data_IF_623087635633
#
_entry.id   IF_623087635633
#
_cell.length_a   1.000
_cell.length_b   1.000
_cell.length_c   1.000
_cell.angle_alpha   90.00
_cell.angle_beta   90.00
_cell.angle_gamma   90.00
#
_symmetry.space_group_name_H-M   'P 1'
#
loop_
_entity.id
_entity.type
_entity.pdbx_description
1 polymer ?
#
# COMPACT_ATOMS: atom_id res chain seq x y z
N UNK A 1 -12.95 8.15 -11.83
CA UNK A 1 -13.83 9.37 -12.26
C UNK A 1 -15.42 8.42 -12.71
N UNK A 2 -15.89 7.52 -12.04
CA UNK A 2 -16.95 6.28 -12.87
C UNK A 2 -18.80 7.28 -12.47
N UNK A 3 -19.36 7.66 -12.72
CA UNK A 3 -20.79 8.62 -12.46
C UNK A 3 -20.44 9.99 -12.15
N UNK A 4 -20.06 10.67 -13.07
CA UNK A 4 -20.02 12.05 -13.35
C UNK A 4 -20.87 12.56 -14.00
N UNK A 5 -22.09 13.29 -13.67
CA UNK A 5 -23.43 13.95 -14.03
C UNK A 5 -22.25 14.80 -14.79
N UNK A 6 -22.71 15.35 -15.82
CA UNK A 6 -22.26 16.79 -16.19
C UNK A 6 -23.28 17.63 -16.51
N UNK A 7 -23.51 18.62 -15.85
CA UNK A 7 -24.23 19.63 -16.39
C UNK A 7 -24.42 20.35 -17.08
N UNK A 8 -23.27 20.83 -17.22
CA UNK A 8 -22.88 21.90 -18.60
C UNK A 8 -21.54 21.97 -18.49
N UNK A 9 -21.68 22.04 -20.15
CA UNK A 9 -20.20 21.74 -20.69
C UNK A 9 -20.30 22.09 -22.17
N UNK A 10 -20.25 23.13 -22.38
CA UNK A 10 -20.61 23.94 -23.95
C UNK A 10 -19.10 23.40 -24.88
N UNK A 11 -18.15 22.65 -25.11
CA UNK A 11 -17.09 22.37 -25.28
C UNK A 11 -16.98 21.21 -25.35
N UNK A 12 -17.63 20.11 -25.10
CA UNK A 12 -17.32 18.80 -25.43
C UNK A 12 -16.66 18.13 -25.01
N UNK A 13 -15.42 19.40 -23.74
CA UNK A 13 -14.28 18.82 -22.94
C UNK A 13 -14.54 17.49 -22.07
N UNK A 14 -15.31 18.58 -21.39
CA UNK A 14 -15.71 16.88 -20.07
C UNK A 14 -15.94 15.67 -20.12
N UNK A 15 -17.16 15.57 -21.89
CA UNK A 15 -17.70 14.40 -22.30
C UNK A 15 -16.36 13.34 -23.26
N UNK A 16 -15.65 14.54 -23.21
CA UNK A 16 -14.44 13.55 -24.33
C UNK A 16 -13.30 12.65 -23.21
N UNK A 17 -13.17 13.82 -21.58
CA UNK A 17 -12.23 13.16 -20.94
C UNK A 17 -12.86 12.03 -20.17
N UNK A 18 -14.07 12.12 -19.86
CA UNK A 18 -15.01 10.85 -19.17
C UNK A 18 -14.76 10.05 -20.22
N UNK A 19 -14.94 9.80 -21.64
CA UNK A 19 -14.92 8.78 -22.45
C UNK A 19 -13.33 8.16 -22.39
N UNK A 20 -12.36 8.91 -22.41
CA UNK A 20 -11.00 8.53 -22.62
C UNK A 20 -10.65 7.80 -20.97
N UNK A 21 -11.51 8.40 -20.06
CA UNK A 21 -11.22 7.98 -18.78
C UNK A 21 -11.81 6.68 -18.58
N UNK A 22 -12.61 5.92 -19.32
CA UNK A 22 -13.85 4.98 -19.10
C UNK A 22 -12.71 3.88 -20.04
N UNK A 23 -11.92 4.20 -20.51
CA UNK A 23 -10.77 3.42 -21.48
C UNK A 23 -9.49 3.12 -21.16
N UNK A 24 -9.25 4.30 -19.79
CA UNK A 24 -8.24 3.46 -19.32
C UNK A 24 -7.87 2.43 -18.09
N UNK A 25 -7.23 1.95 -18.49
CA UNK A 25 -6.93 0.06 -17.95
C UNK A 25 -6.01 1.22 -16.61
N UNK A 26 -6.14 0.06 -15.63
CA UNK A 26 -4.75 0.09 -14.67
C UNK A 26 -4.02 -0.98 -15.45
N UNK A 27 -2.36 -1.00 -15.48
CA UNK A 27 -1.46 -2.15 -15.50
C UNK A 27 -0.58 -1.91 -14.62
N UNK A 28 0.31 -2.93 -14.05
CA UNK A 28 0.87 -3.39 -13.38
C UNK A 28 1.98 -3.33 -14.17
N UNK A 29 3.06 -3.00 -13.41
CA UNK A 29 4.37 -3.00 -14.32
C UNK A 29 5.24 -3.32 -13.35
N UNK A 30 6.40 -3.77 -13.69
CA UNK A 30 7.73 -4.32 -12.87
C UNK A 30 8.12 -3.25 -12.03
N UNK A 31 8.24 -1.60 -12.86
CA UNK A 31 8.47 -0.40 -12.10
C UNK A 31 8.27 -0.24 -11.04
N UNK A 32 6.21 -0.11 -10.99
CA UNK A 32 5.70 -0.31 -10.07
C UNK A 32 5.60 -0.73 -8.71
N UNK A 33 6.23 -2.20 -9.05
CA UNK A 33 6.60 -3.36 -7.96
C UNK A 33 8.03 -2.75 -7.16
N UNK A 34 8.93 -2.26 -8.31
CA UNK A 34 9.77 -1.93 -7.72
C UNK A 34 10.05 -0.59 -6.38
N UNK A 35 9.26 0.28 -7.50
CA UNK A 35 8.78 1.81 -6.48
C UNK A 35 8.23 1.50 -5.15
N UNK A 36 6.72 0.64 -5.04
CA UNK A 36 6.31 -0.20 -3.71
C UNK A 36 7.04 -0.95 -2.78
N UNK A 37 8.22 -1.91 -3.41
CA UNK A 37 8.71 -2.50 -2.54
C UNK A 37 10.17 -1.52 -1.47
N UNK A 38 10.18 -0.63 -2.52
CA UNK A 38 11.68 0.24 -2.32
C UNK A 38 11.17 1.19 -0.96
N UNK A 39 9.89 1.47 -1.13
CA UNK A 39 9.34 2.80 -0.46
C UNK A 39 9.07 1.32 1.00
N UNK A 40 8.08 0.46 1.14
CA UNK A 40 8.16 -0.33 1.98
C UNK A 40 9.30 -0.31 2.81
N UNK A 41 10.19 -0.85 2.10
CA UNK A 41 11.68 -0.94 2.62
C UNK A 41 12.27 -0.06 3.41
N UNK A 42 11.74 1.23 3.30
CA UNK A 42 12.64 2.62 3.56
C UNK A 42 11.89 3.21 4.71
N UNK A 43 10.58 2.76 4.54
CA UNK A 43 9.73 3.02 5.85
C UNK A 43 10.17 2.51 7.19
N UNK A 44 10.25 0.51 6.35
CA UNK A 44 10.28 -0.36 7.84
C UNK A 44 11.72 -0.41 8.69
N UNK A 45 13.00 0.59 7.56
CA UNK A 45 14.19 0.55 8.35
C UNK A 45 13.96 2.04 9.09
N UNK A 46 12.94 2.75 8.31
CA UNK A 46 12.60 4.46 9.65
C UNK A 46 11.97 3.81 10.70
N UNK A 47 11.00 2.95 10.67
CA UNK A 47 10.07 2.93 11.86
C UNK A 47 11.40 2.31 13.10
N UNK A 48 12.14 1.07 12.57
CA UNK A 48 13.30 0.73 13.21
C UNK A 48 14.01 2.08 14.05
N UNK A 49 14.53 3.05 13.07
CA UNK A 49 15.38 4.35 13.35
C UNK A 49 14.37 4.88 14.38
N UNK A 50 13.44 4.86 13.97
CA UNK A 50 12.76 6.17 14.61
C UNK A 50 12.20 5.52 16.29
N UNK A 51 11.73 4.55 16.42
CA UNK A 51 11.85 3.63 17.93
C UNK A 51 12.69 3.61 18.63
N UNK A 52 14.25 3.32 18.23
CA UNK A 52 15.12 3.26 18.76
C UNK A 52 15.55 4.98 19.08
N UNK A 53 15.18 5.64 18.42
CA UNK A 53 15.73 7.40 19.00
C UNK A 53 14.06 7.87 19.70
N UNK A 54 14.02 7.46 20.13
CA UNK A 54 12.41 7.34 20.67
C UNK A 54 11.43 8.55 20.34
N UNK A 55 11.89 8.79 18.70
CA UNK A 55 11.21 9.84 18.08
C UNK A 55 9.65 8.87 17.82
N UNK A 56 8.82 8.74 18.59
CA UNK A 56 7.87 7.54 18.78
C UNK A 56 6.40 8.36 17.42
N UNK A 57 6.52 9.64 17.44
CA UNK A 57 5.57 10.10 16.62
C UNK A 57 5.68 9.37 14.97
N UNK A 58 7.05 9.74 14.87
CA UNK A 58 7.26 9.75 13.86
C UNK A 58 7.34 8.12 13.42
N UNK A 59 7.70 7.38 14.20
CA UNK A 59 7.66 6.20 13.94
C UNK A 59 6.29 5.23 13.73
N UNK A 60 5.57 6.16 14.59
CA UNK A 60 3.95 5.92 14.20
C UNK A 60 3.29 5.89 12.53
N UNK A 61 3.86 7.17 12.03
CA UNK A 61 3.48 7.50 10.77
C UNK A 61 4.04 6.62 9.96
N UNK A 62 5.73 6.21 10.14
CA UNK A 62 6.03 5.51 9.19
C UNK A 62 5.65 4.35 9.21
N UNK A 63 4.57 3.64 10.39
CA UNK A 63 3.93 2.67 10.88
C UNK A 63 2.74 2.65 9.95
N UNK A 64 1.66 3.78 9.78
CA UNK A 64 0.70 4.06 8.78
C UNK A 64 0.94 4.37 7.78
N UNK A 65 2.18 4.68 7.13
CA UNK A 65 2.63 4.32 5.21
C UNK A 65 3.21 2.93 5.34
N UNK A 66 3.62 1.88 6.20
CA UNK A 66 3.77 0.66 6.08
C UNK A 66 2.48 -0.23 5.89
N UNK A 67 1.54 0.05 6.79
CA UNK A 67 -0.21 -0.49 6.75
C UNK A 67 -1.01 -0.21 5.70
N UNK A 68 -0.27 1.14 4.99
CA UNK A 68 -0.81 1.75 3.46
C UNK A 68 -0.24 0.76 2.20
N UNK A 69 0.91 0.90 2.79
CA UNK A 69 1.86 0.58 1.56
C UNK A 69 0.96 -1.01 1.15
N UNK A 70 0.54 -1.79 2.27
CA UNK A 70 0.19 -3.32 2.45
C UNK A 70 -1.45 -3.02 1.64
N UNK A 71 -2.01 -1.87 2.14
CA UNK A 71 -3.50 -1.90 1.14
C UNK A 71 -3.29 -1.25 0.09
N UNK A 72 -2.09 -0.42 -0.72
CA UNK A 72 -1.71 -0.83 -2.03
C UNK A 72 -1.38 -1.49 -2.53
N UNK A 73 -0.90 -2.87 -2.01
CA UNK A 73 -0.31 -3.91 -3.25
C UNK A 73 -1.48 -5.00 -2.88
N UNK A 74 -2.76 -5.00 -1.91
CA UNK A 74 -4.05 -5.36 -2.25
C UNK A 74 -4.87 -4.58 -3.45
N UNK A 75 -5.11 -3.43 -3.80
CA UNK A 75 -5.94 -2.83 -4.94
C UNK A 75 -4.47 -3.23 -6.14
N UNK A 76 -3.39 -3.21 -6.12
CA UNK A 76 -2.41 -3.85 -7.09
C UNK A 76 -2.90 -5.30 -7.28
N UNK A 77 -2.59 -5.97 -6.75
CA UNK A 77 -3.15 -7.25 -6.59
C UNK A 77 -4.08 -7.60 -7.20
N UNK A 78 -5.29 -7.08 -6.51
CA UNK A 78 -6.85 -7.03 -7.51
C UNK A 78 -6.72 -5.99 -8.87
N UNK A 79 -6.02 -5.83 -9.62
CA UNK A 79 -5.73 -5.01 -10.56
C UNK A 79 -6.88 -3.30 -10.46
N UNK A 80 -6.54 -3.04 -9.26
CA UNK A 80 -7.23 -2.06 -9.05
C UNK A 80 -5.92 -0.69 -8.87
N UNK A 81 -6.80 0.44 -9.24
CA UNK A 81 -5.57 1.64 -9.50
C UNK A 81 -5.61 1.96 -7.25
N UNK A 82 -4.25 2.02 -7.22
CA UNK A 82 -4.27 2.30 -5.56
C UNK A 82 -4.00 3.96 -5.34
N UNK A 83 -4.71 4.21 -4.45
CA UNK A 83 -4.49 5.25 -4.27
C UNK A 83 -3.37 5.99 -4.08
N UNK A 84 -3.33 7.60 -3.96
CA UNK A 84 -1.62 7.78 -3.70
C UNK A 84 -1.47 7.64 -1.72
N UNK A 85 0.03 7.76 -1.33
CA UNK A 85 0.42 7.67 0.01
C UNK A 85 -0.61 8.80 0.82
N UNK A 86 -0.58 8.16 2.13
CA UNK A 86 -1.82 9.10 2.85
C UNK A 86 -2.73 9.08 2.68
N UNK A 87 -3.70 8.83 1.97
CA UNK A 87 -5.38 8.96 0.93
C UNK A 87 -5.57 7.39 1.66
N UNK A 88 -6.38 7.63 2.56
CA UNK A 88 -7.33 6.34 3.33
C UNK A 88 -8.66 6.79 2.43
N UNK A 89 -8.93 7.35 1.61
CA UNK A 89 -10.21 7.77 1.17
C UNK A 89 -10.60 6.82 0.64
N UNK A 90 -12.07 6.01 1.18
CA UNK A 90 -12.84 4.72 0.49
C UNK A 90 -11.90 3.45 1.07
N UNK A 91 -10.97 3.59 2.12
CA UNK A 91 -10.30 2.07 2.23
C UNK A 91 -10.87 1.23 2.90
N UNK A 92 -11.52 1.95 4.52
CA UNK A 92 -11.82 0.66 5.27
C UNK A 92 -13.73 1.06 5.63
N UNK A 93 -14.05 2.19 4.29
CA UNK A 93 -15.76 2.11 4.88
C UNK A 93 -16.54 1.70 3.84
N UNK A 94 -17.56 1.52 3.82
CA UNK A 94 -18.89 0.64 3.31
C UNK A 94 -18.77 0.67 1.52
N UNK A 95 -17.76 1.21 1.08
CA UNK A 95 -17.45 1.43 -0.19
C UNK A 95 -15.89 0.86 -0.68
N UNK A 96 -15.25 0.02 0.00
CA UNK A 96 -13.91 -0.23 0.20
C UNK A 96 -14.12 -0.91 -0.63
N UNK A 97 -12.96 -1.20 -1.82
CA UNK A 97 -12.95 -2.52 -3.00
C UNK A 97 -11.87 -3.87 -2.08
N UNK A 98 -11.63 -3.57 -0.91
CA UNK A 98 -11.09 -4.54 0.08
C UNK A 98 -12.13 -5.71 0.73
N UNK A 99 -11.26 -6.77 0.28
CA UNK A 99 -12.52 -7.96 1.19
C UNK A 99 -12.62 -8.09 2.95
N UNK A 100 -13.42 -8.42 3.07
CA UNK A 100 -13.31 -8.47 4.71
C UNK A 100 -12.04 -9.08 5.71
N UNK A 101 -11.64 -10.36 5.20
CA UNK A 101 -10.06 -10.23 5.62
C UNK A 101 -9.28 -9.74 5.48
N UNK A 102 -8.91 -8.44 4.57
CA UNK A 102 -8.02 -7.51 4.50
C UNK A 102 -8.32 -6.65 5.53
N UNK A 103 -9.62 -6.03 5.83
CA UNK A 103 -9.72 -5.15 6.37
C UNK A 103 -9.82 -5.50 7.99
N UNK A 104 -10.10 -7.11 8.37
CA UNK A 104 -9.82 -7.46 9.75
C UNK A 104 -8.35 -7.45 9.88
N UNK A 105 -7.65 -7.66 8.83
CA UNK A 105 -6.18 -8.43 9.35
C UNK A 105 -5.30 -6.56 9.54
N UNK A 106 -5.95 -5.60 8.45
CA UNK A 106 -5.99 -4.39 8.73
C UNK A 106 -5.60 -3.61 10.04
N UNK A 107 -6.90 -4.30 10.59
CA UNK A 107 -7.36 -3.70 11.83
C UNK A 107 -6.65 -4.01 13.27
N UNK A 108 -6.43 -5.59 12.99
CA UNK A 108 -5.14 -6.35 13.82
C UNK A 108 -3.80 -5.67 13.69
N UNK A 109 -3.71 -4.61 12.98
CA UNK A 109 -2.45 -3.77 12.89
C UNK A 109 -2.40 -2.61 13.43
N UNK A 110 -3.08 -2.07 14.78
CA UNK A 110 -3.07 -0.70 15.52
C UNK A 110 -2.00 -0.93 16.24
N UNK A 111 -1.47 -0.33 16.59
CA UNK A 111 -0.74 0.25 17.49
C UNK A 111 -0.18 1.28 18.41
N UNK A 112 -0.19 1.44 20.05
CA UNK A 112 0.08 2.48 20.82
C UNK A 112 1.23 3.12 20.78
N UNK A 113 1.47 4.07 21.23
CA UNK A 113 3.01 4.89 21.51
C UNK A 113 4.13 3.60 22.14
N UNK A 114 3.68 2.29 22.52
CA UNK A 114 4.61 1.78 23.34
C UNK A 114 5.56 0.67 22.03
N UNK A 115 7.05 1.79 21.80
CA UNK A 115 7.97 1.48 21.40
C UNK A 115 8.14 -0.50 21.20
N UNK A 116 7.53 -1.22 22.10
CA UNK A 116 7.76 -2.65 21.99
C UNK A 116 6.35 -2.78 21.02
N UNK A 117 5.53 -2.39 21.10
CA UNK A 117 4.03 -2.76 20.32
C UNK A 117 4.28 -2.16 18.79
N UNK A 118 4.95 -0.99 18.78
CA UNK A 118 5.29 -0.62 17.22
C UNK A 118 5.96 -1.62 16.72
N UNK A 119 7.13 -2.38 17.41
CA UNK A 119 7.60 -3.56 17.00
C UNK A 119 7.36 -5.07 16.47
N UNK A 120 6.04 -5.13 17.52
CA UNK A 120 5.30 -6.46 17.14
C UNK A 120 4.72 -6.30 16.10
N UNK A 121 3.86 -5.23 16.07
CA UNK A 121 3.16 -4.52 14.49
C UNK A 121 3.85 -4.60 13.57
N UNK A 122 5.02 -4.23 13.70
CA UNK A 122 5.76 -4.26 12.32
C UNK A 122 6.20 -5.63 11.66
N UNK A 123 6.70 -6.81 12.67
CA UNK A 123 6.96 -8.06 12.66
C UNK A 123 5.58 -8.45 12.03
N UNK A 124 4.17 -8.50 12.64
CA UNK A 124 2.86 -8.97 11.88
C UNK A 124 2.38 -8.62 10.88
N UNK A 125 3.41 -7.36 10.33
CA UNK A 125 2.95 -6.82 8.60
C UNK A 125 3.72 -7.87 7.77
N UNK A 126 4.83 -8.00 8.39
CA UNK A 126 5.62 -8.65 7.30
C UNK A 126 5.50 -10.35 6.80
N UNK A 127 4.81 -10.74 7.37
CA UNK A 127 4.16 -12.62 6.44
C UNK A 127 3.04 -11.84 5.03
N UNK A 128 2.43 -10.90 5.51
CA UNK A 128 1.35 -10.43 4.51
C UNK A 128 2.46 -9.74 3.46
N UNK A 129 3.52 -8.64 3.66
CA UNK A 129 3.98 -8.18 2.59
C UNK A 129 4.99 -9.59 1.90
N UNK A 130 5.31 -10.08 2.40
CA UNK A 130 5.96 -11.48 2.00
C UNK A 130 4.93 -12.27 0.77
N UNK A 131 3.79 -12.17 0.99
CA UNK A 131 2.47 -13.24 0.07
C UNK A 131 2.14 -12.35 -0.87
N UNK A 132 1.99 -10.88 -0.75
CA UNK A 132 1.98 -9.67 -1.52
C UNK A 132 3.37 -9.72 -2.52
N UNK A 133 4.33 -9.63 -2.17
CA UNK A 133 5.50 -9.44 -3.13
C UNK A 133 5.51 -10.87 -4.17
N UNK A 134 5.73 -11.88 -3.62
CA UNK A 134 5.78 -12.83 -4.33
C UNK A 134 4.34 -12.63 -5.33
N UNK A 135 3.22 -12.61 -4.98
CA UNK A 135 1.85 -12.61 -6.18
C UNK A 135 1.95 -11.33 -6.99
N UNK A 136 2.82 -10.15 -7.01
CA UNK A 136 2.80 -8.95 -7.35
C UNK A 136 4.02 -9.58 -8.81
N UNK A 137 5.43 -9.89 -8.44
CA UNK A 137 6.35 -10.32 -8.77
C UNK A 137 5.41 -11.38 -10.03
N UNK A 138 4.70 -12.71 -9.78
CA UNK A 138 4.13 -13.66 -9.96
C UNK A 138 3.38 -13.02 -11.42
N UNK A 139 2.85 -12.00 -10.87
CA UNK A 139 1.91 -11.10 -11.85
C UNK A 139 2.40 -10.07 -13.02
N UNK A 140 3.70 -10.17 -12.68
CA UNK A 140 4.48 -9.33 -14.35
C UNK A 140 5.46 -10.29 -14.59
N UNK A 141 5.67 -11.27 -14.13
CA UNK A 141 7.05 -12.14 -14.76
C UNK A 141 8.11 -12.25 -14.10
N UNK A 142 7.70 -10.95 -12.82
CA UNK A 142 9.71 -10.77 -12.60
C UNK A 142 9.75 -11.47 -11.45
N UNK A 143 11.12 -11.58 -11.29
CA UNK A 143 12.22 -13.13 -9.90
C UNK A 143 11.86 -11.69 -8.41
N UNK A 144 11.30 -12.69 -7.66
CA UNK A 144 10.78 -11.86 -6.65
C UNK A 144 12.35 -11.95 -5.20
N UNK A 145 13.33 -12.64 -5.84
CA UNK A 145 14.64 -12.43 -5.28
C UNK A 145 14.27 -12.65 -3.33
N UNK A 146 13.55 -13.51 -2.95
CA UNK A 146 13.46 -13.68 -1.34
C UNK A 146 14.55 -13.98 -0.78
N UNK A 147 15.92 -14.22 -1.15
CA UNK A 147 17.10 -14.48 -0.29
C UNK A 147 17.21 -12.81 0.22
N UNK A 148 17.62 -12.05 -1.09
CA UNK A 148 17.70 -10.47 -0.70
C UNK A 148 16.78 -10.11 0.01
N UNK A 149 15.17 -10.14 -0.02
CA UNK A 149 14.15 -9.73 0.80
C UNK A 149 14.40 -9.98 2.47
N UNK A 150 15.07 -11.41 2.34
CA UNK A 150 15.35 -12.02 3.82
C UNK A 150 16.16 -11.09 4.35
N UNK A 151 17.39 -11.20 3.75
CA UNK A 151 18.52 -10.00 3.83
C UNK A 151 17.79 -8.66 4.22
N UNK A 152 17.45 -7.69 4.04
CA UNK A 152 16.95 -6.45 3.80
C UNK A 152 16.26 -6.56 5.27
N UNK A 153 14.96 -7.60 5.42
CA UNK A 153 14.36 -7.88 6.73
C UNK A 153 14.65 -8.10 7.91
N UNK A 154 16.47 -8.43 8.01
CA UNK A 154 17.39 -9.63 8.74
C UNK A 154 18.27 -7.95 9.16
N UNK A 155 17.81 -6.78 8.73
CA UNK A 155 18.53 -5.75 9.27
C UNK A 155 17.95 -4.76 10.44
N UNK A 156 16.39 -4.96 10.49
CA UNK A 156 15.43 -4.37 11.21
C UNK A 156 15.10 -5.59 12.42
N UNK A 157 15.60 -7.07 12.44
CA UNK A 157 14.71 -7.81 13.39
C UNK A 157 16.08 -8.62 13.60
#
# INVERSE_FOLDING_TARGET
MRNIEVFFDTSEMLEDIIDKSMTLSYELTPEIIELWRSKFFAYLHEVYRRVMRNEIYYALQCLDNIRFSIVKAWYMEAELQPNLFGDWAKVEGERSPLKDWQLQLLRSWNASRDPLEIMQILKRIIPEFKRLHKSLCEQVGMKENEEWVEKVLNKVF
#
